data_IF_788184745350
#
_entry.id   IF_788184745350
#
_cell.length_a   1.000
_cell.length_b   1.000
_cell.length_c   1.000
_cell.angle_alpha   90.00
_cell.angle_beta   90.00
_cell.angle_gamma   90.00
#
_symmetry.space_group_name_H-M   'P 1'
#
loop_
_entity.id
_entity.type
_entity.pdbx_description
1 polymer ?
#
# COMPACT_ATOMS: atom_id res chain seq x y z
N UNK A 1 5.17 20.44 -4.97
CA UNK A 1 4.11 19.89 -4.90
C UNK A 1 3.65 19.30 -6.05
N UNK A 2 3.37 18.67 -6.70
CA UNK A 2 2.36 18.89 -8.17
C UNK A 2 1.06 17.78 -7.83
N UNK A 3 0.17 18.77 -8.64
CA UNK A 3 -1.08 18.74 -9.00
C UNK A 3 -1.45 17.75 -10.97
N UNK A 4 -2.23 16.55 -10.22
CA UNK A 4 -2.16 16.21 -11.66
C UNK A 4 -3.88 16.24 -11.63
N UNK A 5 -4.65 16.49 -12.70
CA UNK A 5 -6.46 16.69 -12.63
C UNK A 5 -6.63 16.19 -13.91
N UNK A 6 -7.64 15.54 -14.04
CA UNK A 6 -8.74 14.86 -15.56
C UNK A 6 -10.23 15.70 -14.76
N UNK A 7 -11.01 15.49 -15.74
CA UNK A 7 -12.73 15.70 -15.89
C UNK A 7 -13.14 15.32 -14.18
N UNK A 8 -12.70 14.09 -13.94
CA UNK A 8 -13.32 13.61 -12.54
C UNK A 8 -12.05 14.13 -11.64
N UNK A 9 -11.02 13.53 -11.59
CA UNK A 9 -9.79 13.41 -10.26
C UNK A 9 -9.01 14.59 -9.93
N UNK A 10 -9.25 15.23 -9.15
CA UNK A 10 -7.43 16.20 -8.92
C UNK A 10 -7.04 15.15 -7.91
N UNK A 11 -5.63 15.32 -7.93
CA UNK A 11 -4.88 14.85 -7.45
C UNK A 11 -3.60 15.47 -6.98
N UNK A 12 -3.26 15.15 -5.73
CA UNK A 12 -1.59 15.86 -5.40
C UNK A 12 -0.40 14.75 -4.83
N UNK A 13 0.91 15.29 -5.33
CA UNK A 13 2.10 14.33 -4.98
C UNK A 13 2.89 15.38 -4.63
N UNK A 14 3.32 14.93 -3.21
CA UNK A 14 5.02 15.71 -3.01
C UNK A 14 6.01 14.96 -3.36
N UNK A 15 7.01 15.88 -3.49
CA UNK A 15 8.37 15.69 -3.54
C UNK A 15 8.90 14.81 -2.32
N UNK A 16 8.59 14.99 -1.30
CA UNK A 16 8.73 14.05 -0.43
C UNK A 16 7.95 13.06 -0.23
N UNK A 17 8.93 11.99 -0.22
CA UNK A 17 8.38 10.16 -0.33
C UNK A 17 8.10 9.91 -2.11
N UNK A 18 7.87 11.07 -3.09
CA UNK A 18 7.12 10.68 -4.08
C UNK A 18 5.61 10.54 -3.48
N UNK A 19 5.12 11.10 -2.62
CA UNK A 19 3.87 10.62 -1.80
C UNK A 19 2.98 11.22 -2.01
N UNK A 20 1.66 10.25 -2.41
CA UNK A 20 0.38 10.70 -2.70
C UNK A 20 -0.17 11.67 -1.40
N UNK A 21 -0.98 12.66 -1.66
CA UNK A 21 -1.07 13.65 -0.66
C UNK A 21 -2.48 14.06 -0.24
N UNK A 22 -3.22 13.65 -1.78
CA UNK A 22 -4.95 13.72 -1.75
C UNK A 22 -5.46 13.56 -3.22
N UNK A 23 -6.43 12.72 -2.62
CA UNK A 23 -7.52 12.05 -4.13
C UNK A 23 -8.91 12.80 -3.70
N UNK A 24 -9.14 13.49 -4.71
CA UNK A 24 -10.23 14.35 -4.50
C UNK A 24 -11.13 13.72 -6.09
N UNK A 25 -12.67 13.56 -5.64
CA UNK A 25 -13.67 13.81 -6.64
C UNK A 25 -14.39 14.65 -5.96
N UNK A 26 -15.09 15.56 -6.80
CA UNK A 26 -16.21 16.30 -6.70
C UNK A 26 -16.29 17.27 -5.77
N UNK A 27 -15.07 17.72 -5.05
CA UNK A 27 -14.52 18.23 -3.72
C UNK A 27 -14.25 16.96 -2.27
N UNK A 28 -14.87 16.46 -2.30
CA UNK A 28 -14.64 15.10 -1.33
C UNK A 28 -13.30 14.74 -1.26
N UNK A 29 -12.44 14.46 -0.21
CA UNK A 29 -11.67 13.77 -0.24
C UNK A 29 -11.62 12.38 -0.25
N UNK A 30 -10.65 11.69 -0.46
CA UNK A 30 -10.89 9.99 -0.39
C UNK A 30 -9.50 9.91 0.42
N UNK A 31 -8.40 10.15 0.01
CA UNK A 31 -7.22 9.98 0.86
C UNK A 31 -6.93 10.29 1.98
N UNK A 32 -6.31 9.77 3.21
CA UNK A 32 -6.25 10.48 4.69
C UNK A 32 -5.40 11.38 4.45
N UNK A 33 -5.34 12.51 5.31
CA UNK A 33 -4.88 13.54 5.15
C UNK A 33 -3.66 13.64 6.69
N UNK A 34 -3.20 12.73 7.40
CA UNK A 34 -1.88 12.76 7.84
C UNK A 34 -1.90 13.65 8.88
N UNK A 35 -3.28 13.32 10.14
CA UNK A 35 -3.12 13.82 11.08
C UNK A 35 -2.48 12.84 12.43
N UNK A 36 -1.01 13.65 12.85
CA UNK A 36 -0.31 12.82 13.68
C UNK A 36 -1.03 12.06 15.23
N UNK A 37 -2.54 12.98 15.30
CA UNK A 37 -3.28 11.42 16.51
C UNK A 37 -3.25 10.39 16.57
N UNK A 38 -3.88 10.35 14.68
CA UNK A 38 -3.97 8.86 14.35
C UNK A 38 -2.51 8.15 13.37
N UNK A 39 -2.32 8.61 12.34
CA UNK A 39 -1.00 8.56 12.47
C UNK A 39 0.15 9.31 11.20
N UNK A 40 0.44 10.18 10.90
CA UNK A 40 1.09 11.45 10.46
C UNK A 40 1.51 10.85 8.74
N UNK A 41 1.50 9.77 8.23
CA UNK A 41 1.39 9.74 7.02
C UNK A 41 0.02 9.49 6.13
N UNK A 42 0.29 9.62 4.74
CA UNK A 42 -1.12 9.68 3.91
C UNK A 42 -0.79 8.01 3.21
N UNK A 43 0.42 7.87 2.02
CA UNK A 43 0.18 6.60 1.02
C UNK A 43 1.73 6.70 1.16
N UNK A 44 3.04 6.27 1.94
CA UNK A 44 4.40 6.23 1.68
C UNK A 44 4.62 4.91 0.78
N UNK A 45 5.73 5.02 0.06
CA UNK A 45 6.07 4.20 -0.78
C UNK A 45 7.18 3.30 0.51
N UNK A 46 7.16 2.16 0.30
CA UNK A 46 8.17 0.95 1.28
C UNK A 46 9.16 0.57 0.43
N UNK A 47 10.39 1.17 0.33
CA UNK A 47 11.56 0.47 0.16
C UNK A 47 12.87 0.76 0.83
N UNK A 48 13.80 0.35 0.95
CA UNK A 48 13.93 -1.18 0.21
C UNK A 48 13.64 -2.33 0.72
N UNK A 49 12.74 -2.10 1.92
CA UNK A 49 12.15 -3.66 2.74
C UNK A 49 10.91 -3.34 3.07
N UNK A 50 9.89 -4.30 3.01
CA UNK A 50 8.27 -3.62 3.40
C UNK A 50 8.51 -4.27 5.09
N UNK A 51 7.97 -3.78 6.01
CA UNK A 51 7.89 -4.31 7.38
C UNK A 51 8.91 -3.71 7.94
N UNK A 52 9.51 -4.57 8.96
CA UNK A 52 10.76 -4.64 9.91
C UNK A 52 11.40 -6.12 9.09
N UNK A 53 12.62 -5.42 9.47
CA UNK A 53 13.72 -6.80 9.65
C UNK A 53 13.75 -7.16 11.47
N UNK A 54 14.19 -8.50 11.61
CA UNK A 54 14.62 -8.72 12.67
C UNK A 54 15.53 -7.96 13.47
N UNK A 55 14.99 -7.48 14.81
CA UNK A 55 15.68 -5.98 15.03
C UNK A 55 15.91 -5.24 14.86
N UNK A 56 15.76 -4.34 13.72
CA UNK A 56 16.35 -3.25 12.55
C UNK A 56 17.59 -4.37 12.11
N UNK A 57 18.04 -5.36 11.84
CA UNK A 57 19.06 -5.30 11.73
C UNK A 57 19.18 -6.71 9.95
N UNK A 58 19.95 -6.55 9.17
CA UNK A 58 19.90 -7.70 8.40
C UNK A 58 21.40 -7.82 7.92
N UNK A 59 21.67 -9.16 7.54
CA UNK A 59 22.82 -9.72 6.73
C UNK A 59 22.88 -9.59 5.45
N UNK A 60 24.25 -9.07 4.94
CA UNK A 60 24.34 -9.20 3.69
C UNK A 60 25.91 -9.33 2.94
N UNK A 61 26.39 -10.37 2.36
CA UNK A 61 27.85 -10.65 1.89
C UNK A 61 28.47 -10.46 3.32
N UNK A 62 28.69 -10.93 4.34
CA UNK A 62 29.50 -11.13 5.36
C UNK A 62 29.25 -9.64 6.36
N UNK A 63 28.44 -8.58 5.89
CA UNK A 63 28.31 -7.48 6.82
C UNK A 63 26.80 -7.68 7.50
N UNK A 64 27.00 -6.77 8.53
CA UNK A 64 25.54 -6.48 9.10
C UNK A 64 24.91 -4.86 8.95
N UNK A 65 24.02 -4.87 8.08
CA UNK A 65 23.38 -3.41 8.50
C UNK A 65 22.38 -2.96 9.04
N UNK A 66 22.09 -2.04 9.64
CA UNK A 66 20.49 -1.24 10.29
C UNK A 66 19.83 -0.23 9.10
N UNK A 67 18.37 -0.64 9.53
CA UNK A 67 17.14 0.28 8.30
C UNK A 67 16.15 -0.32 9.29
N UNK A 68 15.21 1.03 9.26
CA UNK A 68 13.97 0.84 9.67
C UNK A 68 12.84 0.11 9.52
N UNK A 69 11.68 0.33 9.76
CA UNK A 69 10.44 -0.20 9.41
C UNK A 69 10.32 0.70 8.19
N UNK A 70 10.03 -0.68 7.20
CA UNK A 70 9.80 0.27 5.57
C UNK A 70 10.94 0.87 5.00
N UNK A 71 11.95 0.78 5.41
CA UNK A 71 13.16 1.46 4.63
C UNK A 71 13.15 3.20 4.87
N UNK A 72 13.36 3.71 4.03
CA UNK A 72 13.72 4.92 4.03
C UNK A 72 13.39 5.63 2.69
N UNK A 73 13.44 5.25 1.69
CA UNK A 73 12.75 6.31 0.36
C UNK A 73 11.41 6.91 1.10
N UNK A 74 10.08 6.57 1.55
CA UNK A 74 9.44 7.57 2.32
C UNK A 74 9.64 8.94 2.85
N UNK A 75 11.10 8.66 3.10
CA UNK A 75 11.52 9.75 4.08
C UNK A 75 12.85 10.73 3.12
N UNK A 76 12.72 10.16 2.04
CA UNK A 76 13.62 11.41 0.95
C UNK A 76 12.86 12.03 0.15
N UNK A 77 13.55 12.85 -0.20
CA UNK A 77 12.77 13.90 -1.66
C UNK A 77 13.42 13.30 -2.84
N UNK A 78 12.20 12.76 -3.65
CA UNK A 78 12.62 12.41 -5.20
C UNK A 78 12.44 13.92 -5.87
N UNK A 79 12.85 13.48 -6.91
CA UNK A 79 13.44 14.90 -8.01
C UNK A 79 12.37 14.22 -9.33
N UNK A 80 11.70 15.10 -9.45
CA UNK A 80 10.37 15.27 -10.89
C UNK A 80 11.13 15.50 -11.67
N UNK A 81 10.59 14.43 -12.47
CA UNK A 81 11.63 14.28 -14.18
C UNK A 81 10.61 14.29 -15.36
N UNK A 82 9.47 14.07 -15.09
CA UNK A 82 8.31 14.27 -16.22
C UNK A 82 7.18 14.93 -15.71
N UNK A 83 6.25 15.53 -16.04
CA UNK A 83 5.19 16.24 -15.61
C UNK A 83 3.81 16.52 -16.79
N UNK A 84 2.98 16.05 -16.91
CA UNK A 84 1.93 16.78 -17.43
C UNK A 84 0.37 17.09 -16.95
N UNK A 85 -0.88 16.99 -17.42
CA UNK A 85 -2.23 17.22 -16.66
C UNK A 85 -2.26 15.93 -15.86
N UNK A 86 -1.76 14.91 -16.76
CA UNK A 86 -2.47 13.65 -16.43
C UNK A 86 -1.87 12.48 -15.42
N UNK A 87 -0.52 13.05 -15.66
CA UNK A 87 1.05 12.02 -15.57
C UNK A 87 1.92 13.11 -14.76
N UNK A 88 2.52 12.29 -13.59
CA UNK A 88 4.21 12.83 -13.37
C UNK A 88 5.03 11.49 -13.15
N UNK A 89 6.05 11.75 -13.43
CA UNK A 89 7.08 10.51 -12.86
C UNK A 89 8.16 11.25 -11.86
N UNK A 90 8.73 10.62 -11.06
CA UNK A 90 9.69 11.35 -9.72
C UNK A 90 10.84 9.88 -9.88
N UNK A 91 11.86 10.24 -9.25
CA UNK A 91 13.12 9.37 -9.09
C UNK A 91 14.10 9.97 -7.78
N UNK A 92 14.78 8.24 -7.13
CA UNK A 92 15.37 8.54 -6.23
C UNK A 92 16.65 8.20 -6.72
N UNK A 93 17.99 8.27 -6.47
CA UNK A 93 19.17 7.48 -6.55
C UNK A 93 19.99 7.20 -5.50
N UNK A 94 20.40 6.15 -5.43
CA UNK A 94 21.39 5.95 -3.94
C UNK A 94 21.97 7.45 -4.32
N UNK A 95 22.37 6.96 -2.73
CA UNK A 95 23.46 8.02 -1.62
C UNK A 95 24.07 7.35 -1.05
N UNK A 96 25.66 8.32 -0.80
CA UNK A 96 26.50 7.61 0.40
C UNK A 96 25.89 7.09 1.44
N UNK A 97 24.85 7.59 1.98
CA UNK A 97 23.84 7.49 3.31
C UNK A 97 23.18 6.42 3.15
N UNK A 98 22.65 6.25 2.27
CA UNK A 98 21.77 5.03 1.73
C UNK A 98 22.47 3.79 1.44
N UNK A 99 23.40 3.96 0.68
CA UNK A 99 24.55 2.99 0.72
C UNK A 99 25.07 2.14 2.17
N UNK A 100 25.28 3.22 2.80
CA UNK A 100 25.56 2.85 4.04
C UNK A 100 24.31 1.85 4.75
N UNK A 101 23.17 1.92 4.67
CA UNK A 101 22.12 1.26 5.03
C UNK A 101 21.80 -0.18 3.76
N UNK A 102 21.84 0.23 2.82
CA UNK A 102 21.43 -0.91 1.52
C UNK A 102 22.55 -0.52 0.37
N UNK A 103 23.45 -1.55 0.67
CA UNK A 103 24.68 -1.88 -0.16
C UNK A 103 24.69 -1.57 -1.52
N UNK A 104 23.37 -1.30 -2.22
CA UNK A 104 23.49 -1.20 -3.66
C UNK A 104 22.91 -0.05 -4.44
N UNK A 105 23.65 -0.02 -5.15
CA UNK A 105 23.38 1.38 -6.54
C UNK A 105 22.27 1.18 -6.94
N UNK A 106 21.24 1.85 -6.92
CA UNK A 106 19.77 1.84 -7.28
C UNK A 106 18.98 3.46 -8.03
N UNK A 107 18.13 2.91 -8.70
CA UNK A 107 17.40 3.89 -9.13
C UNK A 107 15.86 3.54 -9.09
N UNK A 108 14.78 3.90 -8.11
CA UNK A 108 13.59 4.29 -8.05
C UNK A 108 12.97 5.43 -8.41
N UNK A 109 12.16 4.52 -9.68
CA UNK A 109 10.66 6.05 -9.81
C UNK A 109 9.48 5.31 -9.70
N UNK A 110 8.66 6.44 -9.20
CA UNK A 110 7.40 6.41 -8.80
C UNK A 110 6.84 7.14 -10.09
N UNK A 111 5.83 7.00 -10.68
CA UNK A 111 4.98 7.10 -11.65
C UNK A 111 3.27 7.34 -11.20
N UNK A 112 2.71 8.56 -11.83
CA UNK A 112 1.23 8.70 -11.51
C UNK A 112 0.95 8.82 -12.53
N UNK A 113 -0.07 8.11 -13.18
CA UNK A 113 -0.85 8.63 -13.94
C UNK A 113 -2.46 8.23 -13.99
N UNK A 114 -3.77 9.44 -14.23
CA UNK A 114 -4.93 9.63 -14.30
C UNK A 114 -5.52 9.04 -15.63
N UNK A 115 -6.30 8.25 -15.17
CA UNK A 115 -7.28 7.83 -16.06
C UNK A 115 -8.89 7.67 -15.50
N UNK A 116 -9.91 8.38 -16.02
CA UNK A 116 -10.71 9.01 -15.58
C UNK A 116 -11.25 8.78 -14.19
N UNK A 117 -12.00 7.94 -13.85
CA UNK A 117 -11.76 7.85 -11.77
C UNK A 117 -10.82 6.69 -11.26
N UNK A 118 -9.25 6.82 -12.02
CA UNK A 118 -7.93 5.42 -11.58
C UNK A 118 -7.11 6.79 -11.86
N UNK A 119 -6.07 6.22 -10.84
CA UNK A 119 -5.19 6.56 -10.38
C UNK A 119 -4.29 5.28 -10.82
N UNK A 120 -3.26 5.10 -11.96
CA UNK A 120 -2.28 3.86 -11.78
C UNK A 120 -1.13 4.52 -11.14
N UNK A 121 -0.69 4.26 -10.31
CA UNK A 121 0.62 4.47 -9.35
C UNK A 121 1.95 3.06 -10.12
N UNK A 122 2.84 3.61 -10.70
CA UNK A 122 3.66 2.25 -11.29
C UNK A 122 5.37 2.93 -10.64
N UNK A 123 5.86 1.73 -9.85
CA UNK A 123 7.05 1.23 -9.64
C UNK A 123 8.26 0.96 -10.68
N UNK A 124 9.29 1.16 -10.87
CA UNK A 124 10.55 1.15 -11.32
C UNK A 124 11.37 1.22 -10.87
N UNK A 125 12.61 0.08 -10.43
CA UNK A 125 13.66 0.21 -9.86
C UNK A 125 14.28 -0.92 -10.57
N UNK A 126 15.52 0.52 -10.92
CA UNK A 126 16.97 -0.20 -11.97
C UNK A 126 18.37 -0.70 -10.55
N UNK A 127 18.65 -2.31 -11.01
CA UNK A 127 19.64 -2.17 -10.66
C UNK A 127 21.26 -1.33 -11.16
N UNK A 128 21.74 -0.57 -10.65
CA UNK A 128 22.57 0.49 -11.30
C UNK A 128 24.17 0.13 -10.89
N UNK A 129 24.48 -1.35 -9.44
CA UNK A 129 25.34 -1.70 -9.42
C UNK A 129 26.31 -3.06 -10.41
N UNK A 130 27.44 -3.51 -10.03
CA UNK A 130 27.54 -4.67 -10.54
C UNK A 130 27.29 -6.19 -9.88
N UNK A 131 26.76 -5.92 -8.92
CA UNK A 131 26.62 -7.36 -8.13
C UNK A 131 24.93 -7.40 -8.13
N UNK A 132 24.11 -8.50 -8.34
CA UNK A 132 23.14 -8.69 -7.71
C UNK A 132 22.12 -8.19 -6.89
N UNK A 133 21.42 -7.02 -6.58
CA UNK A 133 20.63 -6.72 -5.93
C UNK A 133 19.18 -7.22 -4.88
N UNK A 134 19.26 -7.46 -3.76
CA UNK A 134 18.04 -8.16 -3.50
C UNK A 134 17.30 -6.56 -2.59
N UNK A 135 16.05 -6.68 -2.95
CA UNK A 135 15.15 -5.46 -2.34
C UNK A 135 13.61 -6.27 -2.35
N UNK A 136 12.74 -5.29 -1.90
CA UNK A 136 11.32 -5.09 -0.92
C UNK A 136 10.58 -3.50 -1.58
N UNK A 137 9.68 -3.97 -2.08
CA UNK A 137 8.70 -2.70 -2.39
C UNK A 137 7.17 -2.60 -1.92
N UNK A 138 6.67 -1.57 -1.77
CA UNK A 138 5.10 -1.94 -1.50
C UNK A 138 4.78 -0.22 -1.29
N UNK A 139 3.34 -0.41 -1.30
CA UNK A 139 2.20 1.38 -0.92
C UNK A 139 1.66 0.48 0.13
N UNK A 140 1.21 2.06 1.10
CA UNK A 140 0.83 2.36 2.18
C UNK A 140 -0.21 3.32 1.85
N UNK A 141 -1.07 2.95 1.01
CA UNK A 141 -2.33 3.97 0.90
C UNK A 141 -3.02 3.94 1.87
N UNK A 142 -3.76 4.84 2.32
CA UNK A 142 -4.74 5.06 3.91
C UNK A 142 -6.10 6.25 3.02
N UNK A 143 -6.97 5.66 3.42
CA UNK A 143 -8.21 6.16 2.90
C UNK A 143 -8.80 5.90 3.83
N UNK A 144 -9.94 7.23 3.90
CA UNK A 144 -11.08 7.70 4.94
C UNK A 144 -12.30 6.43 4.21
N UNK A 145 -13.19 6.15 5.51
CA UNK A 145 -14.09 4.95 5.52
C UNK A 145 -15.14 6.21 4.87
N UNK A 146 -15.70 5.34 4.23
CA UNK A 146 -16.72 6.13 3.63
C UNK A 146 -18.06 6.72 4.76
N UNK A 147 -18.41 7.60 4.76
CA UNK A 147 -19.59 7.90 5.59
C UNK A 147 -19.21 7.85 7.05
N UNK A 148 -17.47 8.06 7.71
CA UNK A 148 -17.48 7.76 9.02
C UNK A 148 -18.30 8.63 10.02
N UNK A 149 -18.40 7.59 11.06
CA UNK A 149 -18.87 8.43 12.29
C UNK A 149 -18.50 8.07 13.82
N UNK A 150 -17.93 8.32 14.27
CA UNK A 150 -17.07 7.95 15.23
C UNK A 150 -17.86 7.41 16.12
N UNK A 151 -19.13 7.59 16.24
CA UNK A 151 -19.83 6.91 17.66
C UNK A 151 -20.25 5.78 17.13
N UNK A 152 -20.06 5.47 16.02
CA UNK A 152 -21.10 3.80 15.71
C UNK A 152 -19.17 3.15 15.77
N UNK A 153 -20.01 1.81 16.04
CA UNK A 153 -18.66 0.58 15.91
C UNK A 153 -18.19 0.21 14.62
N UNK A 154 -19.08 0.13 13.70
CA UNK A 154 -18.98 -0.44 12.20
C UNK A 154 -18.65 0.45 11.17
N UNK A 155 -17.37 0.46 10.35
CA UNK A 155 -17.12 1.15 9.26
C UNK A 155 -17.05 0.66 8.16
N UNK A 156 -18.04 -0.19 7.47
CA UNK A 156 -18.20 -0.85 6.38
C UNK A 156 -17.85 -1.90 6.29
N UNK A 157 -17.15 -2.41 5.14
CA UNK A 157 -16.85 -3.98 4.79
C UNK A 157 -15.72 -3.70 4.06
N UNK A 158 -14.89 -5.35 3.91
CA UNK A 158 -14.11 -5.31 2.05
C UNK A 158 -15.04 -6.29 1.91
N UNK A 159 -15.09 -5.81 0.59
CA UNK A 159 -15.30 -7.11 -0.46
C UNK A 159 -14.15 -7.66 -1.46
N UNK A 160 -13.53 -9.32 -1.58
CA UNK A 160 -12.74 -9.44 -2.28
C UNK A 160 -12.82 -9.78 -3.72
N UNK A 161 -12.31 -10.09 -4.56
CA UNK A 161 -12.36 -10.95 -5.76
C UNK A 161 -12.20 -11.78 -5.80
N UNK A 162 -13.03 -12.53 -4.80
CA UNK A 162 -12.94 -14.57 -4.47
C UNK A 162 -13.80 -14.49 -3.71
N UNK A 163 -14.53 -15.85 -3.69
CA UNK A 163 -15.54 -16.13 -2.41
C UNK A 163 -15.33 -17.21 -1.85
N UNK A 164 -13.89 -17.75 -1.75
CA UNK A 164 -13.93 -18.79 -0.68
C UNK A 164 -13.18 -18.03 0.55
N UNK A 165 -12.54 -18.99 1.18
CA UNK A 165 -11.61 -18.19 2.45
C UNK A 165 -10.19 -18.06 2.20
N UNK A 166 -10.01 -16.98 3.14
CA UNK A 166 -8.46 -16.28 2.57
C UNK A 166 -7.24 -16.93 4.32
N UNK A 167 -6.26 -17.63 3.34
CA UNK A 167 -5.27 -17.30 4.64
C UNK A 167 -4.92 -16.43 4.67
N UNK A 168 -4.19 -15.79 5.89
CA UNK A 168 -3.35 -14.42 6.08
C UNK A 168 -2.28 -14.93 7.36
N UNK A 169 -1.42 -13.88 7.67
CA UNK A 169 -1.05 -14.18 8.81
C UNK A 169 -0.25 -12.88 9.27
N UNK A 170 0.04 -12.59 10.82
CA UNK A 170 -0.05 -11.42 11.33
C UNK A 170 1.72 -10.97 11.70
N UNK A 171 1.80 -9.87 11.88
CA UNK A 171 2.70 -9.49 12.78
C UNK A 171 2.32 -9.60 14.26
N UNK A 172 3.56 -10.53 14.71
CA UNK A 172 3.29 -10.42 16.16
C UNK A 172 4.41 -9.97 17.14
N UNK A 173 5.82 -10.03 17.05
CA UNK A 173 6.87 -9.46 18.13
C UNK A 173 7.78 -8.20 17.19
N UNK A 174 8.03 -7.68 17.70
CA UNK A 174 8.61 -6.72 17.10
C UNK A 174 7.98 -5.93 15.20
N UNK A 175 7.15 -6.20 15.33
CA UNK A 175 6.72 -6.28 13.94
C UNK A 175 6.77 -7.23 12.96
N UNK A 176 7.22 -8.50 13.20
CA UNK A 176 7.82 -9.70 12.26
C UNK A 176 6.51 -10.07 12.74
N UNK A 177 6.41 -11.20 11.61
CA UNK A 177 5.41 -12.35 11.56
C UNK A 177 5.69 -13.43 12.18
N UNK A 178 4.81 -14.09 12.98
CA UNK A 178 4.95 -15.81 13.46
C UNK A 178 4.40 -16.07 11.97
N UNK A 179 4.86 -18.17 12.24
CA UNK A 179 5.14 -19.06 10.68
C UNK A 179 3.35 -19.38 11.20
N UNK A 180 2.52 -19.10 12.51
CA UNK A 180 1.34 -19.06 12.27
C UNK A 180 0.23 -18.68 11.11
N UNK A 181 -0.46 -19.56 10.90
CA UNK A 181 -1.41 -18.90 10.01
C UNK A 181 -2.84 -19.21 10.28
N UNK A 182 -3.67 -18.06 9.84
CA UNK A 182 -4.94 -18.27 10.26
C UNK A 182 -5.92 -18.12 8.82
N UNK A 183 -7.47 -18.49 9.28
CA UNK A 183 -8.07 -18.49 8.02
C UNK A 183 -9.21 -17.32 8.59
N UNK A 184 -9.31 -16.38 7.39
CA UNK A 184 -10.53 -15.93 6.96
C UNK A 184 -11.61 -16.68 6.33
N UNK A 185 -12.49 -16.82 7.12
CA UNK A 185 -14.56 -17.23 6.42
C UNK A 185 -14.71 -16.55 5.91
N UNK A 186 -14.90 -16.04 4.67
CA UNK A 186 -15.74 -15.17 3.97
C UNK A 186 -17.50 -15.80 4.11
N UNK A 187 -18.20 -14.72 4.35
CA UNK A 187 -19.53 -15.05 3.77
C UNK A 187 -19.97 -15.62 2.22
N UNK A 188 -21.47 -15.75 2.00
CA UNK A 188 -21.56 -15.86 0.57
C UNK A 188 -21.19 -14.97 -0.20
N UNK A 189 -20.75 -13.19 -0.17
CA UNK A 189 -21.56 -12.44 -0.78
C UNK A 189 -19.69 -11.90 -0.84
N UNK A 190 -18.59 -13.18 -0.30
CA UNK A 190 -17.42 -12.35 -0.57
C UNK A 190 -16.94 -11.29 1.04
N UNK A 191 -17.50 -10.83 1.63
CA UNK A 191 -17.50 -10.00 2.80
C UNK A 191 -16.58 -10.67 3.57
N UNK A 192 -15.81 -9.48 3.99
CA UNK A 192 -15.54 -9.19 5.69
C UNK A 192 -15.64 -7.71 6.10
N UNK A 193 -16.99 -7.74 7.40
CA UNK A 193 -16.82 -6.48 8.22
C UNK A 193 -15.90 -6.18 8.70
N UNK A 194 -16.00 -4.43 8.91
CA UNK A 194 -14.81 -4.03 9.26
C UNK A 194 -15.60 -3.00 10.81
N UNK A 195 -15.08 -3.28 11.60
CA UNK A 195 -15.58 -2.19 13.28
C UNK A 195 -14.07 -1.99 14.04
N UNK A 196 -14.02 -1.59 14.85
CA UNK A 196 -13.24 -0.66 15.83
C UNK A 196 -11.99 -2.04 16.19
N UNK A 197 -12.64 -3.21 16.31
CA UNK A 197 -12.14 -4.74 16.82
C UNK A 197 -11.36 -5.08 15.51
N UNK A 198 -11.33 -5.02 14.64
CA UNK A 198 -11.03 -5.84 13.41
C UNK A 198 -9.82 -5.66 13.09
N UNK A 199 -9.05 -4.52 13.28
CA UNK A 199 -7.43 -4.50 13.79
C UNK A 199 -7.00 -4.72 14.91
N UNK A 200 -7.43 -5.46 16.16
CA UNK A 200 -6.80 -5.34 17.40
C UNK A 200 -5.53 -6.06 17.78
N UNK A 201 -5.74 -7.55 16.32
CA UNK A 201 -4.49 -8.49 16.50
C UNK A 201 -3.48 -7.57 15.60
N UNK A 202 -3.51 -6.24 14.74
CA UNK A 202 -2.73 -5.80 14.03
C UNK A 202 -3.06 -5.76 12.38
N UNK A 203 -2.34 -6.14 11.64
CA UNK A 203 -1.91 -6.19 10.71
C UNK A 203 -2.59 -7.60 9.70
N UNK A 204 -3.67 -7.73 8.66
CA UNK A 204 -4.20 -8.60 7.97
C UNK A 204 -2.83 -8.53 6.59
N UNK A 205 -1.99 -9.87 6.52
CA UNK A 205 -1.14 -10.04 5.45
C UNK A 205 -1.61 -11.25 4.91
N UNK A 206 -2.23 -11.26 3.37
CA UNK A 206 -2.60 -12.19 2.65
C UNK A 206 -1.29 -12.33 1.83
N UNK A 207 -0.92 -13.13 1.61
CA UNK A 207 0.23 -13.69 0.80
C UNK A 207 -0.39 -14.72 -0.51
N UNK A 208 0.52 -15.62 -0.85
CA UNK A 208 0.27 -16.16 -2.18
C UNK A 208 -0.46 -15.91 -3.08
N UNK A 209 -0.66 -14.56 -3.94
CA UNK A 209 -1.09 -14.06 -4.71
C UNK A 209 -2.92 -14.64 -4.64
N UNK A 210 -3.60 -14.75 -3.18
CA UNK A 210 -4.84 -15.05 -3.36
C UNK A 210 -5.88 -14.07 -3.61
N UNK A 211 -5.03 -12.85 -3.98
CA UNK A 211 -6.32 -11.26 -4.08
C UNK A 211 -5.66 -11.03 -5.41
N UNK A 212 -6.19 -10.35 -6.06
CA UNK A 212 -5.97 -9.12 -7.03
C UNK A 212 -6.88 -7.86 -7.19
N UNK A 213 -7.99 -8.14 -6.20
CA UNK A 213 -8.92 -6.94 -6.19
C UNK A 213 -9.19 -7.03 -4.49
N UNK A 214 -9.23 -5.16 -3.90
CA UNK A 214 -10.01 -5.72 -2.77
C UNK A 214 -10.84 -3.88 -2.65
N UNK A 215 -12.15 -3.81 -2.27
CA UNK A 215 -12.95 -3.04 -2.75
C UNK A 215 -13.34 -2.49 -1.05
N UNK A 216 -12.95 -1.36 -0.58
CA UNK A 216 -13.84 -0.73 0.27
C UNK A 216 -15.62 -0.50 0.26
N UNK A 217 -16.41 -0.84 1.09
CA UNK A 217 -17.61 -0.52 0.55
C UNK A 217 -18.31 0.32 1.79
N UNK A 218 -19.07 1.12 1.79
CA UNK A 218 -19.74 1.76 2.87
C UNK A 218 -20.66 0.97 3.76
N UNK A 219 -21.53 1.37 4.77
CA UNK A 219 -22.25 0.33 5.79
C UNK A 219 -23.61 -0.15 5.01
N UNK A 220 -23.81 0.41 3.91
CA UNK A 220 -24.89 -0.26 2.57
C UNK A 220 -24.75 -1.15 1.90
N UNK A 221 -23.13 -1.33 1.87
CA UNK A 221 -22.42 -2.07 0.48
C UNK A 221 -22.23 -1.26 0.10
N UNK A 222 -22.27 -0.16 -0.66
CA UNK A 222 -21.95 0.77 -1.71
C UNK A 222 -20.53 0.77 -2.05
N UNK A 223 -20.46 0.63 -3.48
CA UNK A 223 -18.41 0.47 -3.23
C UNK A 223 -18.01 2.46 -3.38
N UNK A 224 -16.86 2.50 -2.82
CA UNK A 224 -16.46 3.85 -2.30
C UNK A 224 -14.70 3.70 -3.15
N UNK A 225 -14.01 2.72 -2.78
CA UNK A 225 -12.27 3.04 -3.12
C UNK A 225 -12.43 1.16 -3.51
N UNK A 226 -11.56 0.73 -4.53
CA UNK A 226 -11.56 -0.18 -4.98
C UNK A 226 -9.77 -0.39 -5.36
N UNK A 227 -8.84 -1.00 -4.76
CA UNK A 227 -7.63 -1.39 -5.30
C UNK A 227 -7.42 -2.44 -6.21
N UNK A 228 -6.26 -2.36 -7.78
CA UNK A 228 -6.21 -3.56 -8.31
C UNK A 228 -4.47 -3.44 -8.03
N UNK A 229 -4.26 -4.88 -8.31
CA UNK A 229 -3.22 -5.27 -7.91
C UNK A 229 -2.50 -6.73 -8.44
N UNK A 230 -1.04 -6.57 -8.83
CA UNK A 230 -0.88 -8.15 -9.25
C UNK A 230 0.29 -8.81 -7.94
N UNK A 231 0.30 -7.76 -6.90
CA UNK A 231 1.91 -7.92 -5.78
C UNK A 231 0.98 -9.08 -5.41
N UNK A 232 2.18 -10.10 -4.95
CA UNK A 232 2.14 -11.31 -4.45
C UNK A 232 1.60 -11.28 -2.96
N UNK A 233 1.71 -9.70 -2.31
CA UNK A 233 1.11 -9.53 -1.19
C UNK A 233 0.32 -8.66 -1.09
N UNK A 234 -1.10 -8.50 -0.60
CA UNK A 234 -1.54 -7.04 0.34
C UNK A 234 -1.96 -7.48 1.66
N UNK A 235 -1.93 -6.11 2.44
CA UNK A 235 -1.46 -5.57 3.71
C UNK A 235 -2.96 -5.09 3.87
N UNK A 236 -3.90 -5.03 4.90
CA UNK A 236 -4.90 -4.50 5.41
C UNK A 236 -4.36 -3.81 6.74
N UNK A 237 -4.84 -2.51 7.06
CA UNK A 237 -4.73 -2.03 8.44
C UNK A 237 -4.98 -0.98 8.68
N UNK A 238 -5.31 -0.69 10.42
CA UNK A 238 -6.10 0.61 10.76
C UNK A 238 -5.40 0.44 12.15
N UNK A 239 -4.81 1.93 12.83
CA UNK A 239 -4.98 1.88 14.30
C UNK A 239 -5.70 1.99 14.87
N UNK A 240 -7.04 1.08 14.82
CA UNK A 240 -8.05 1.02 15.53
C UNK A 240 -8.05 0.54 16.76
N UNK A 241 -6.93 -0.28 17.18
CA UNK A 241 -6.67 -1.20 18.44
C UNK A 241 -6.68 0.48 19.59
N UNK A 242 -5.76 0.69 19.09
CA UNK A 242 -5.46 2.12 19.81
C UNK A 242 -5.99 3.72 19.93
N UNK A 243 -6.79 3.62 18.51
CA UNK A 243 -7.77 4.94 17.96
C UNK A 243 -8.77 3.89 17.79
N UNK A 244 -9.70 4.08 18.10
CA UNK A 244 -11.03 3.17 18.18
C UNK A 244 -11.80 4.33 17.31
N UNK A 245 -11.49 5.30 17.22
CA UNK A 245 -12.01 6.72 16.40
C UNK A 245 -11.52 6.87 15.48
N UNK A 246 -10.33 6.18 15.04
CA UNK A 246 -9.75 6.53 13.85
C UNK A 246 -10.40 6.31 12.69
N UNK A 247 -10.48 7.27 11.27
CA UNK A 247 -11.08 7.78 10.42
C UNK A 247 -10.71 6.79 9.15
N UNK A 248 -10.06 6.17 9.13
CA UNK A 248 -9.02 5.22 7.77
C UNK A 248 -8.80 4.22 7.55
N UNK A 249 -8.50 3.19 7.00
CA UNK A 249 -8.18 2.60 6.87
C UNK A 249 -7.20 2.29 5.66
N UNK A 250 -5.72 1.09 5.38
CA UNK A 250 -5.41 1.29 4.15
C UNK A 250 -5.14 -0.68 3.71
N UNK A 251 -4.98 -0.04 2.38
CA UNK A 251 -5.08 -1.68 1.34
C UNK A 251 -3.80 -1.22 1.01
N UNK A 252 -2.84 -2.37 0.87
CA UNK A 252 -1.55 -2.30 0.88
C UNK A 252 -0.37 -3.69 0.16
N UNK A 253 -0.92 -2.91 -1.67
CA UNK A 253 -0.07 -3.88 -2.41
C UNK A 253 1.57 -3.93 -2.20
N UNK A 254 1.50 -5.11 -1.81
CA UNK A 254 3.46 -5.73 -1.83
C UNK A 254 4.26 -6.49 -2.35
N UNK A 255 5.33 -5.95 -2.40
CA UNK A 255 6.21 -6.85 -3.56
C UNK A 255 7.44 -7.36 -1.95
N UNK A 256 7.40 -8.22 -1.21
CA UNK A 256 7.40 -8.45 0.34
C UNK A 256 7.11 -8.13 1.49
N UNK A 257 7.60 -8.88 2.47
CA UNK A 257 6.75 -8.56 3.80
C UNK A 257 7.87 -8.30 5.01
N UNK A 258 7.89 -8.14 6.19
CA UNK A 258 7.91 -8.05 7.50
C UNK A 258 8.99 -9.64 7.21
N UNK A 259 9.91 -9.47 8.14
CA UNK A 259 10.82 -10.95 8.87
C UNK A 259 9.75 -12.05 9.29
N UNK A 260 10.32 -13.24 9.27
CA UNK A 260 9.63 -14.01 10.58
C UNK A 260 10.43 -13.88 11.64
N UNK A 261 9.71 -13.60 13.12
CA UNK A 261 10.60 -14.02 14.45
C UNK A 261 11.54 -14.73 14.70
N UNK A 262 12.87 -14.01 15.01
CA UNK A 262 14.26 -14.68 14.95
C UNK A 262 14.67 -14.84 13.64
N UNK A 263 14.17 -14.09 12.58
CA UNK A 263 14.97 -14.38 11.56
C UNK A 263 16.43 -14.03 11.58
N UNK A 264 17.44 -14.86 11.09
CA UNK A 264 19.06 -14.87 10.93
C UNK A 264 19.69 -15.10 9.91
N UNK A 265 18.50 -15.00 8.67
CA UNK A 265 19.33 -15.88 7.28
C UNK A 265 20.42 -14.31 6.87
N UNK A 266 20.42 -14.76 5.46
CA UNK A 266 20.89 -13.19 4.42
C UNK A 266 19.96 -12.50 3.93
N UNK A 267 20.09 -11.44 3.52
CA UNK A 267 18.92 -10.47 2.89
C UNK A 267 18.06 -11.31 1.79
N UNK A 268 19.28 -11.80 0.86
CA UNK A 268 18.92 -12.45 -0.53
C UNK A 268 17.84 -13.72 -0.13
N UNK A 269 18.30 -14.18 1.44
CA UNK A 269 17.13 -15.49 1.68
C UNK A 269 15.87 -15.31 2.43
N UNK A 270 15.55 -13.93 2.55
CA UNK A 270 14.30 -13.45 2.91
C UNK A 270 12.89 -14.00 2.61
N UNK A 271 11.96 -14.07 2.78
CA UNK A 271 10.66 -14.63 2.26
C UNK A 271 10.52 -13.33 1.25
N UNK A 272 9.94 -13.39 -0.03
CA UNK A 272 9.04 -12.49 -0.98
C UNK A 272 10.39 -11.36 -1.50
N UNK A 273 11.39 -11.88 -0.74
CA UNK A 273 12.42 -10.60 -1.37
C UNK A 273 12.62 -10.90 -3.23
N UNK A 274 12.69 -9.71 -3.60
CA UNK A 274 12.79 -9.52 -5.09
C UNK A 274 14.22 -9.01 -5.76
N UNK A 275 14.90 -10.18 -6.46
CA UNK A 275 16.53 -10.38 -7.06
C UNK A 275 16.04 -9.39 -8.49
N UNK A 276 17.48 -8.22 -8.55
CA UNK A 276 18.00 -7.87 -10.06
C UNK A 276 19.66 -8.18 -10.05
N UNK A 277 19.60 -8.82 -11.06
CA UNK A 277 20.62 -8.98 -11.62
C UNK A 277 21.27 -7.45 -12.49
N UNK A 278 22.44 -7.25 -12.37
CA UNK A 278 23.11 -6.04 -13.02
C UNK A 278 22.45 -5.93 -14.10
N UNK A 279 22.17 -3.93 -14.55
CA UNK A 279 21.42 -3.48 -15.10
C UNK A 279 20.11 -3.94 -15.23
N UNK A 280 19.13 -5.06 -14.58
CA UNK A 280 17.97 -5.24 -14.89
C UNK A 280 17.25 -4.25 -14.00
N UNK A 281 16.12 -4.46 -14.48
CA UNK A 281 14.47 -3.20 -14.14
C UNK A 281 13.71 -4.36 -13.46
N UNK A 282 12.92 -3.75 -12.35
CA UNK A 282 11.99 -4.32 -11.78
C UNK A 282 10.41 -3.46 -12.39
N UNK A 283 9.50 -3.61 -13.02
CA UNK A 283 8.73 -2.48 -13.61
C UNK A 283 6.76 -3.38 -13.09
N UNK A 284 6.47 -2.60 -11.93
CA UNK A 284 4.99 -3.35 -11.65
C UNK A 284 4.52 -1.53 -11.15
N UNK A 285 2.96 -2.29 -11.15
CA UNK A 285 1.77 -1.17 -11.03
C UNK A 285 0.65 -1.92 -10.15
N UNK A 286 0.04 -0.69 -9.82
CA UNK A 286 -1.13 -1.01 -9.03
C UNK A 286 -2.16 -0.03 -9.27
N UNK A 287 -3.23 0.06 -9.11
CA UNK A 287 -4.40 0.64 -9.41
C UNK A 287 -5.53 1.45 -8.24
N UNK A 288 -5.77 2.37 -7.95
CA UNK A 288 -6.59 3.06 -7.17
C UNK A 288 -7.94 3.35 -7.39
N UNK A 289 -8.94 2.77 -7.56
CA UNK A 289 -10.48 3.31 -8.38
C UNK A 289 -11.19 4.07 -7.36
N UNK A 290 -11.66 5.16 -7.67
CA UNK A 290 -12.59 5.41 -7.02
C UNK A 290 -13.92 5.57 -7.39
N UNK A 291 -14.73 4.69 -6.77
CA UNK A 291 -15.96 4.38 -7.11
C UNK A 291 -16.89 4.87 -7.53
N UNK A 292 -17.91 5.04 -8.60
CA UNK A 292 -19.24 5.73 -8.63
C UNK A 292 -19.94 5.37 -8.04
N UNK A 293 -20.84 6.47 -7.32
CA UNK A 293 -22.47 5.95 -7.14
C UNK A 293 -23.23 5.82 -8.56
N UNK A 294 -23.26 4.64 -9.42
CA UNK A 294 -24.05 4.57 -10.17
C UNK A 294 -25.59 4.98 -10.13
N UNK A 295 -26.32 5.78 -10.12
CA UNK A 295 -27.64 6.13 -9.86
C UNK A 295 -27.95 5.40 -11.31
N UNK A 296 -28.28 4.14 -11.53
CA UNK A 296 -29.55 3.82 -12.33
C UNK A 296 -30.50 4.21 -12.12
N UNK A 297 -30.87 5.19 -12.82
CA UNK A 297 -32.68 6.11 -13.27
C UNK A 297 -33.38 4.54 -13.44
N UNK A 298 -33.99 3.90 -12.92
CA UNK A 298 -34.98 3.12 -13.30
C UNK A 298 -36.01 4.16 -13.61
N UNK A 299 -36.26 4.77 -15.03
CA UNK A 299 -37.43 4.75 -15.60
C UNK A 299 -38.24 4.49 -15.99
N UNK A 300 -39.23 4.17 -14.69
CA UNK A 300 -40.23 2.95 -14.96
C UNK A 300 -41.16 3.75 -16.11
N UNK A 301 -42.16 2.70 -17.41
CA UNK A 301 -42.25 3.23 -18.51
C UNK A 301 -43.75 3.59 -17.66
N UNK A 302 -43.57 4.62 -18.26
CA UNK A 302 -44.99 5.65 -18.19
C UNK A 302 -46.10 4.84 -19.30
N UNK A 303 -47.04 3.82 -18.74
CA UNK A 303 -48.16 3.46 -19.24
C UNK A 303 -48.73 4.59 -19.77
N UNK A 304 -49.40 4.83 -20.87
CA UNK A 304 -50.36 5.29 -21.28
C UNK A 304 -51.56 4.60 -21.82
#
# INVERSE_FOLDING_TARGET
METLSNSILTVQIAEHGAELQSIKKDGKEYLWQGNAKFWGRRSPVLFPIVGRVWNNKYRHAGNTYEIGQHGFARDMDFKLTYKEDKGAVYWLESTPDTLGKFPFPFRLLVGYLLEENKITVKWRVENLGAMDMYFQIGAHPAFYFPEFDAATKDRGFFVFDRKSDLEYIMPTEKGCVSPERHVLKLNKEGLMPIDIHTFDCDTYIFDNKQLKKITLLDKKKKPHISLEFNSPLVALWSPTKTHPDCPFVCIEPWYGRCDSVGYSGELKDREWIQKLEPKETFDVEYKIIIESVSYTHLTLPTNR
#
